data_IF_702287378933
#
_entry.id   IF_702287378933
#
_cell.length_a   1.000
_cell.length_b   1.000
_cell.length_c   1.000
_cell.angle_alpha   90.00
_cell.angle_beta   90.00
_cell.angle_gamma   90.00
#
_symmetry.space_group_name_H-M   'P 1'
#
loop_
_entity.id
_entity.type
_entity.pdbx_description
1 polymer ?
#
# COMPACT_ATOMS: atom_id res chain seq x y z
N UNK A 1 -4.98 0.68 -11.27
CA UNK A 1 -4.97 1.10 -10.51
C UNK A 1 -3.70 2.10 -10.14
N UNK A 2 -3.76 3.53 -9.73
CA UNK A 2 -2.83 4.75 -10.01
C UNK A 2 -2.36 3.94 -8.25
N UNK A 3 -0.74 4.52 -8.18
CA UNK A 3 0.43 4.01 -7.49
C UNK A 3 1.14 5.37 -7.77
N UNK A 4 1.60 5.84 -6.28
CA UNK A 4 2.48 7.14 -5.86
C UNK A 4 3.68 6.15 -5.63
N UNK A 5 4.94 6.45 -5.29
CA UNK A 5 6.04 6.12 -5.41
C UNK A 5 6.62 7.05 -3.85
N UNK A 6 6.65 6.04 -2.58
CA UNK A 6 7.43 6.61 -1.91
C UNK A 6 8.78 6.21 -1.01
N UNK A 7 10.23 6.87 -1.65
CA UNK A 7 11.18 5.93 -1.29
C UNK A 7 11.11 4.42 -2.15
N UNK A 8 10.63 4.33 -3.18
CA UNK A 8 10.76 3.37 -4.36
C UNK A 8 9.56 2.48 -4.08
N UNK A 9 9.11 2.24 -2.76
CA UNK A 9 7.60 1.42 -2.72
C UNK A 9 6.62 2.20 -3.41
N UNK A 10 5.75 1.31 -4.33
CA UNK A 10 4.60 1.57 -5.07
C UNK A 10 3.42 1.44 -4.52
N UNK A 11 2.71 3.06 -3.62
CA UNK A 11 1.63 2.43 -2.84
C UNK A 11 0.38 2.80 -3.92
N UNK A 12 -0.56 1.89 -3.86
CA UNK A 12 -1.68 2.22 -3.97
C UNK A 12 -2.86 3.56 -3.65
N UNK A 13 -2.46 4.44 -3.80
CA UNK A 13 -3.43 5.84 -3.54
C UNK A 13 -4.78 6.06 -3.56
N UNK A 14 -5.23 5.19 -2.65
CA UNK A 14 -7.21 4.37 -2.68
C UNK A 14 -7.76 4.61 -0.98
N UNK A 15 -8.73 5.22 -0.76
CA UNK A 15 -9.13 5.68 0.16
C UNK A 15 -9.44 3.95 0.66
N UNK A 16 -10.10 3.44 2.37
CA UNK A 16 -10.46 2.73 2.60
C UNK A 16 -11.32 1.75 1.55
N UNK A 17 -12.64 3.03 1.11
CA UNK A 17 -14.12 1.89 0.43
C UNK A 17 -13.57 1.94 -0.67
N UNK A 18 -12.98 2.62 -1.47
CA UNK A 18 -12.23 2.00 -2.52
C UNK A 18 -11.53 0.62 -2.23
N UNK A 19 -10.69 0.11 -1.47
CA UNK A 19 -9.75 -1.18 -1.47
C UNK A 19 -10.90 -1.94 -1.01
N UNK A 20 -11.75 -2.16 -0.21
CA UNK A 20 -12.76 -2.49 0.48
C UNK A 20 -13.94 -2.81 -1.03
N UNK A 21 -14.05 -2.12 -1.40
CA UNK A 21 -15.25 -2.43 -3.01
C UNK A 21 -14.19 -3.39 -3.87
N UNK A 22 -13.06 -2.60 -4.01
CA UNK A 22 -12.01 -3.87 -4.72
C UNK A 22 -11.96 -5.30 -4.13
N UNK A 23 -11.98 -5.71 -2.82
CA UNK A 23 -11.88 -6.93 -2.15
C UNK A 23 -12.96 -7.85 -2.33
N UNK A 24 -14.43 -6.79 -2.07
CA UNK A 24 -15.41 -7.42 -1.93
C UNK A 24 -15.41 -8.43 -3.31
N UNK A 25 -15.33 -7.50 -4.75
CA UNK A 25 -15.21 -7.49 -5.90
C UNK A 25 -14.62 -8.73 -6.77
N UNK A 26 -13.29 -8.66 -5.74
CA UNK A 26 -12.83 -10.01 -5.98
C UNK A 26 -12.77 -11.30 -5.62
N UNK A 27 -13.37 -11.32 -4.44
CA UNK A 27 -13.90 -12.69 -3.40
C UNK A 27 -15.32 -13.09 -4.31
N UNK A 28 -16.34 -12.24 -5.12
CA UNK A 28 -17.35 -12.52 -5.60
C UNK A 28 -16.62 -13.21 -6.37
N UNK A 29 -15.68 -12.56 -7.35
CA UNK A 29 -15.24 -13.17 -9.10
C UNK A 29 -14.64 -14.80 -8.93
N UNK A 30 -14.46 -15.00 -7.21
CA UNK A 30 -13.22 -16.17 -7.21
C UNK A 30 -12.42 -15.83 -7.26
N UNK A 31 -11.95 -15.18 -7.15
CA UNK A 31 -10.49 -14.41 -7.46
C UNK A 31 -9.81 -14.25 -6.16
N UNK A 32 -8.20 -14.08 -5.96
CA UNK A 32 -7.42 -13.88 -5.15
C UNK A 32 -6.41 -12.77 -5.27
N UNK A 33 -6.27 -11.66 -4.37
CA UNK A 33 -5.74 -10.80 -4.46
C UNK A 33 -4.03 -10.89 -3.26
N UNK A 34 -3.14 -10.54 -3.54
CA UNK A 34 -1.90 -10.37 -2.16
C UNK A 34 -2.23 -9.05 -1.96
N UNK A 35 -2.11 -8.67 -0.56
CA UNK A 35 -2.32 -7.31 0.08
C UNK A 35 -0.99 -7.26 0.74
N UNK A 36 -0.68 -5.84 0.74
CA UNK A 36 0.72 -5.52 1.51
C UNK A 36 0.13 -3.83 2.54
N UNK A 37 0.47 -4.35 3.67
CA UNK A 37 0.50 -2.93 4.64
C UNK A 37 1.43 -2.36 4.63
N UNK A 38 2.21 -2.19 4.24
CA UNK A 38 4.23 -1.09 4.52
C UNK A 38 3.23 -0.12 5.34
N UNK A 39 4.22 -0.67 6.73
CA UNK A 39 4.20 0.89 7.75
C UNK A 39 5.65 1.59 7.48
N UNK A 40 5.77 2.68 8.32
CA UNK A 40 7.40 3.15 7.99
C UNK A 40 8.40 2.09 8.25
N UNK A 41 8.71 1.20 9.01
CA UNK A 41 9.18 0.38 9.45
C UNK A 41 9.77 -0.50 7.71
N UNK A 42 9.12 -0.88 7.57
CA UNK A 42 8.98 -1.58 6.36
C UNK A 42 9.34 -1.17 5.12
N UNK A 43 9.01 -0.23 5.38
CA UNK A 43 9.46 1.24 4.01
C UNK A 43 11.38 1.33 3.87
N UNK A 44 11.74 1.49 5.38
CA UNK A 44 12.82 1.38 6.08
C UNK A 44 13.38 0.29 5.04
N UNK A 45 13.37 -0.87 5.80
CA UNK A 45 13.57 -1.86 5.46
C UNK A 45 13.55 -2.16 3.72
N UNK A 46 12.71 -1.83 3.03
CA UNK A 46 12.99 -1.78 1.66
C UNK A 46 14.38 -0.90 1.21
N UNK A 47 14.76 -0.21 1.56
CA UNK A 47 16.23 0.49 1.48
C UNK A 47 17.64 -0.02 1.50
N UNK A 48 16.95 -1.33 2.25
CA UNK A 48 18.70 -1.88 2.60
C UNK A 48 18.69 -3.52 1.90
N UNK A 49 16.93 -3.90 1.65
CA UNK A 49 16.91 -4.80 0.72
C UNK A 49 16.36 -4.70 -0.24
N UNK A 50 16.75 -4.86 -1.40
CA UNK A 50 16.06 -5.03 -2.74
C UNK A 50 15.02 -6.11 -3.01
N UNK A 51 15.22 -7.34 -1.91
CA UNK A 51 14.00 -8.67 -2.75
C UNK A 51 13.06 -7.91 -2.14
N UNK A 52 13.05 -7.77 -0.74
CA UNK A 52 11.98 -6.95 0.24
C UNK A 52 11.23 -5.88 -0.97
N UNK A 53 12.39 -5.03 -1.14
CA UNK A 53 11.40 -4.15 -2.45
C UNK A 53 10.86 -4.32 -3.50
N UNK A 54 11.09 -5.88 -4.14
CA UNK A 54 10.73 -6.40 -4.76
C UNK A 54 9.32 -7.23 -4.76
N UNK A 55 9.59 -7.53 -3.52
CA UNK A 55 8.57 -8.29 -3.17
C UNK A 55 7.42 -7.67 -3.63
N UNK A 56 7.49 -6.42 -1.97
CA UNK A 56 6.36 -5.99 -1.81
C UNK A 56 5.66 -4.89 -2.94
N UNK A 57 6.63 -4.49 -3.88
CA UNK A 57 6.15 -4.04 -5.63
C UNK A 57 5.56 -4.69 -5.99
N UNK A 58 5.62 -6.08 -6.17
CA UNK A 58 4.74 -7.14 -6.79
C UNK A 58 3.04 -7.76 -6.05
N UNK A 59 2.93 -7.33 -5.50
CA UNK A 59 1.43 -7.00 -4.28
C UNK A 59 0.69 -6.14 -5.25
N UNK A 60 -0.65 -7.17 -5.27
CA UNK A 60 -1.96 -6.41 -6.41
C UNK A 60 -2.58 -5.55 -5.60
N UNK A 61 -2.25 -4.90 -4.32
CA UNK A 61 -2.88 -3.81 -3.78
C UNK A 61 -1.87 -3.81 -2.36
N UNK A 62 -1.27 -2.07 -2.47
CA UNK A 62 -0.20 -1.95 -1.25
C UNK A 62 -0.78 -0.60 -0.67
N UNK A 63 -1.07 -0.59 0.60
CA UNK A 63 -1.81 0.24 0.94
C UNK A 63 -1.15 0.44 1.97
N UNK A 64 -1.43 2.17 2.64
CA UNK A 64 -0.18 2.88 3.48
C UNK A 64 -0.61 2.73 4.52
N UNK A 65 0.15 1.64 5.70
CA UNK A 65 0.25 1.91 7.11
C UNK A 65 0.74 2.46 8.14
N UNK A 66 -0.13 3.37 8.96
CA UNK A 66 0.52 4.41 9.96
C UNK A 66 1.01 5.58 8.94
N UNK A 67 0.61 6.40 10.30
CA UNK A 67 0.88 7.98 9.65
C UNK A 67 1.52 8.74 9.07
N UNK A 68 3.26 7.71 9.13
CA UNK A 68 4.52 8.13 9.09
C UNK A 68 4.15 8.51 7.42
N UNK A 69 3.76 7.64 6.83
CA UNK A 69 3.43 7.40 5.45
C UNK A 69 2.83 8.59 4.44
N UNK A 70 1.43 8.92 5.49
CA UNK A 70 0.65 10.11 5.23
C UNK A 70 2.02 11.43 5.17
N UNK A 71 2.77 11.26 5.87
CA UNK A 71 3.32 12.87 6.18
C UNK A 71 4.51 12.42 5.24
N UNK A 72 5.09 11.40 5.07
CA UNK A 72 6.31 11.08 3.97
C UNK A 72 5.42 11.30 2.55
N UNK A 73 3.94 11.01 2.06
CA UNK A 73 3.57 11.51 1.03
C UNK A 73 3.50 13.07 0.78
N UNK A 74 3.39 13.53 1.76
CA UNK A 74 2.98 15.43 1.98
C UNK A 74 4.50 15.85 1.35
N UNK A 75 5.89 15.57 1.95
CA UNK A 75 7.02 15.66 1.90
C UNK A 75 7.52 15.52 0.01
N UNK A 76 7.08 14.11 -0.17
CA UNK A 76 7.32 13.40 -1.30
C UNK A 76 6.55 14.27 -2.78
N UNK A 77 5.77 15.05 -2.18
CA UNK A 77 4.27 14.94 -2.97
C UNK A 77 3.78 14.21 -3.43
N UNK A 78 3.44 12.96 -2.99
CA UNK A 78 3.10 11.87 -3.80
C UNK A 78 1.46 11.68 -3.25
N UNK A 79 1.07 12.66 -2.61
CA UNK A 79 -0.62 12.81 -3.10
C UNK A 79 -1.62 12.04 -1.94
N UNK A 80 -1.05 10.98 -1.24
CA UNK A 80 -1.70 9.34 -0.68
C UNK A 80 -2.82 10.44 -0.27
N UNK A 81 -4.27 9.85 -0.65
CA UNK A 81 -5.43 10.25 0.25
C UNK A 81 -5.96 10.20 1.20
N UNK A 82 -5.09 8.99 2.07
CA UNK A 82 -5.64 8.45 3.18
C UNK A 82 -4.91 7.29 3.64
N UNK A 83 -4.55 7.16 5.19
CA UNK A 83 -4.01 6.07 5.89
C UNK A 83 -4.83 4.80 5.72
N UNK A 84 -4.65 3.47 5.13
CA UNK A 84 -5.55 2.04 5.26
C UNK A 84 -4.60 1.16 5.99
N UNK A 85 -5.02 1.05 6.86
CA UNK A 85 -4.17 -0.06 7.75
C UNK A 85 -4.47 -2.04 7.67
N UNK A 86 -3.20 -2.35 8.11
CA UNK A 86 -3.62 -3.74 8.00
C UNK A 86 -4.81 -4.35 8.66
N UNK A 87 -5.03 -3.79 9.92
CA UNK A 87 -6.80 -4.24 10.75
C UNK A 87 -8.03 -3.78 10.00
N UNK A 88 -7.60 -2.80 9.69
CA UNK A 88 -9.11 -1.94 8.69
C UNK A 88 -9.55 -3.02 7.28
N UNK A 89 -8.35 -3.59 6.98
CA UNK A 89 -8.49 -4.40 5.97
C UNK A 89 -8.59 -6.12 5.98
N UNK A 90 -8.58 -6.63 7.14
CA UNK A 90 -8.17 -7.48 7.55
C UNK A 90 -9.41 -8.67 8.08
#
# INVERSE_FOLDING_TARGET
MKRTSILGVKINNLKFTEVEEILLDTLAKGKKKSVFTPNTEIIMMCQEDKDLLRVINSGDIVTPDGIGLIYASKIYRAGLKERVTGFDIS
#
